data_IF_127543673760
#
_entry.id   IF_127543673760
#
_cell.length_a   1.000
_cell.length_b   1.000
_cell.length_c   1.000
_cell.angle_alpha   90.00
_cell.angle_beta   90.00
_cell.angle_gamma   90.00
#
_symmetry.space_group_name_H-M   'P 1'
#
loop_
_entity.id
_entity.type
_entity.pdbx_description
1 polymer ?
#
# COMPACT_ATOMS: atom_id res chain seq x y z
N UNK A 1 -13.98 -12.63 9.46
CA UNK A 1 -13.11 -11.96 8.95
C UNK A 1 -13.36 -10.65 8.30
N UNK A 2 -12.57 -9.89 8.74
CA UNK A 2 -12.90 -8.04 8.21
C UNK A 2 -12.24 -7.72 6.34
N UNK A 3 -12.89 -6.94 6.17
CA UNK A 3 -12.16 -6.48 4.81
C UNK A 3 -10.74 -5.88 4.92
N UNK A 4 -10.00 -5.85 5.98
CA UNK A 4 -8.60 -5.25 6.28
C UNK A 4 -8.04 -6.24 6.80
N UNK A 5 -8.36 -7.72 7.62
CA UNK A 5 -7.83 -8.69 7.67
C UNK A 5 -7.44 -9.78 6.44
N UNK A 6 -8.48 -9.89 5.77
CA UNK A 6 -8.32 -10.47 4.47
C UNK A 6 -7.07 -9.57 3.12
N UNK A 7 -7.59 -8.20 2.86
CA UNK A 7 -6.31 -7.71 2.64
C UNK A 7 -4.99 -7.42 3.12
N UNK A 8 -4.50 -8.10 4.47
CA UNK A 8 -3.55 -7.73 4.91
C UNK A 8 -2.85 -9.54 4.74
N UNK A 9 -3.83 -10.56 4.84
CA UNK A 9 -3.87 -12.25 4.05
C UNK A 9 -3.15 -12.33 3.11
N UNK A 10 -3.69 -11.30 2.15
CA UNK A 10 -3.32 -11.50 0.68
C UNK A 10 -2.10 -10.31 0.24
N UNK A 11 -2.07 -9.46 0.95
CA UNK A 11 -0.79 -8.47 1.39
C UNK A 11 0.53 -9.35 1.46
N UNK A 12 0.24 -10.04 2.40
CA UNK A 12 1.36 -10.88 3.37
C UNK A 12 1.79 -12.04 2.30
N UNK A 13 1.03 -12.86 1.29
CA UNK A 13 1.17 -13.93 0.63
C UNK A 13 2.21 -13.12 -0.77
N UNK A 14 2.07 -11.84 -0.64
CA UNK A 14 2.78 -10.75 -1.98
C UNK A 14 4.59 -10.61 -1.59
N UNK A 15 4.36 -11.39 0.03
CA UNK A 15 6.24 -10.69 -0.03
C UNK A 15 7.37 -11.28 -0.65
N UNK A 16 8.05 -10.56 -1.04
CA UNK A 16 9.15 -10.96 -2.13
C UNK A 16 9.02 -11.10 -3.23
N UNK A 17 7.95 -10.76 -3.67
CA UNK A 17 7.37 -10.20 -5.21
C UNK A 17 8.50 -8.98 -5.53
N UNK A 18 9.31 -9.17 -6.68
CA UNK A 18 9.60 -7.66 -7.26
C UNK A 18 9.67 -7.48 -8.40
N UNK A 19 10.60 -6.36 -8.60
CA UNK A 19 10.22 -6.34 -10.02
C UNK A 19 11.24 -6.54 -10.87
N UNK A 20 11.46 -6.96 -12.24
CA UNK A 20 12.19 -7.93 -13.48
C UNK A 20 12.42 -6.84 -15.06
N UNK A 21 13.36 -6.24 -14.90
CA UNK A 21 13.99 -6.00 -13.73
C UNK A 21 14.17 -5.24 -12.89
N UNK A 22 15.11 -5.64 -11.60
CA UNK A 22 14.86 -4.97 -10.71
C UNK A 22 15.05 -2.87 -10.52
N UNK A 23 14.64 -2.66 -10.22
CA UNK A 23 14.39 -1.04 -10.40
C UNK A 23 13.93 -0.72 -11.77
N UNK A 24 13.11 -1.61 -12.08
CA UNK A 24 12.53 -1.15 -13.46
C UNK A 24 10.91 -0.45 -13.18
N UNK A 25 10.58 -0.16 -12.16
CA UNK A 25 8.71 -0.49 -12.26
C UNK A 25 8.44 -1.32 -12.54
N UNK A 26 8.63 -2.39 -13.28
CA UNK A 26 7.96 -3.43 -14.27
C UNK A 26 8.14 -4.79 -13.83
N UNK A 27 7.37 -6.14 -14.36
CA UNK A 27 7.79 -7.01 -14.27
C UNK A 27 6.28 -7.94 -14.19
N UNK A 28 5.98 -9.33 -14.22
CA UNK A 28 4.85 -9.76 -14.60
C UNK A 28 3.77 -9.10 -13.12
N UNK A 29 3.90 -9.43 -11.97
CA UNK A 29 3.09 -9.29 -11.04
C UNK A 29 2.96 -7.67 -10.82
N UNK A 30 3.64 -7.22 -11.04
CA UNK A 30 4.39 -5.58 -10.63
C UNK A 30 3.70 -4.66 -11.65
N UNK A 31 3.08 -5.26 -13.30
CA UNK A 31 2.19 -5.04 -14.30
C UNK A 31 1.04 -5.36 -13.63
N UNK A 32 0.27 -6.26 -13.13
CA UNK A 32 -0.69 -6.60 -12.36
C UNK A 32 -1.45 -5.44 -11.69
N UNK A 33 -0.55 -5.17 -10.73
CA UNK A 33 -0.93 -4.19 -9.92
C UNK A 33 -1.56 -2.76 -10.22
N UNK A 34 -0.21 -2.54 -11.27
CA UNK A 34 -0.85 -1.47 -12.38
C UNK A 34 -1.64 -1.47 -12.92
N UNK A 35 -2.09 -2.36 -13.38
CA UNK A 35 -3.26 -2.74 -14.48
C UNK A 35 -4.62 -2.33 -13.53
N UNK A 36 -4.58 -2.79 -12.34
CA UNK A 36 -5.47 -2.78 -11.40
C UNK A 36 -6.22 -1.36 -10.99
N UNK A 37 -5.53 -0.54 -10.93
CA UNK A 37 -5.45 1.25 -11.21
C UNK A 37 -5.78 1.97 -12.56
N UNK A 38 -5.35 0.62 -13.92
CA UNK A 38 -5.39 1.83 -15.16
C UNK A 38 -4.01 2.06 -15.51
N UNK A 39 -2.77 1.58 -14.62
CA UNK A 39 -1.47 2.18 -15.27
C UNK A 39 -0.92 0.87 -16.15
N UNK A 40 -0.11 1.58 -16.50
CA UNK A 40 1.05 0.54 -17.51
C UNK A 40 2.36 0.85 -16.48
N UNK A 41 2.88 -0.33 -17.27
CA UNK A 41 4.65 -0.14 -16.44
C UNK A 41 5.68 0.86 -16.38
N UNK A 42 6.32 1.31 -15.56
CA UNK A 42 7.56 1.66 -15.22
C UNK A 42 6.86 2.86 -14.55
N UNK A 43 5.32 3.34 -13.69
CA UNK A 43 4.66 3.81 -12.52
C UNK A 43 5.39 3.22 -11.75
N UNK A 44 5.38 3.80 -10.18
CA UNK A 44 5.45 4.10 -8.78
C UNK A 44 4.29 3.22 -8.35
N UNK A 45 4.29 1.76 -7.91
CA UNK A 45 3.10 0.66 -7.58
C UNK A 45 2.68 0.51 -6.37
N UNK A 46 3.29 1.16 -5.61
CA UNK A 46 2.67 1.22 -4.01
C UNK A 46 1.26 1.49 -3.65
N UNK A 47 1.16 2.10 -4.27
CA UNK A 47 -0.76 1.97 -4.06
C UNK A 47 -1.20 1.51 -4.81
N UNK A 48 -0.77 1.45 -6.40
CA UNK A 48 -1.17 0.50 -7.39
C UNK A 48 -1.43 -1.42 -6.44
N UNK A 49 -0.77 -1.62 -6.02
CA UNK A 49 -0.38 -2.59 -4.73
C UNK A 49 -1.68 -2.84 -3.98
N UNK A 50 -1.90 -1.82 -3.02
CA UNK A 50 -2.84 -1.87 -1.90
C UNK A 50 -4.21 -1.49 -2.81
N UNK A 51 -4.31 -1.27 -3.71
CA UNK A 51 -5.82 -1.15 -4.20
C UNK A 51 -5.81 -2.53 -4.80
N UNK A 52 -5.02 -3.46 -5.53
CA UNK A 52 -5.34 -4.39 -6.05
C UNK A 52 -5.03 -5.61 -4.63
N UNK A 53 -4.79 -5.74 -3.50
CA UNK A 53 -4.81 -6.41 -2.32
C UNK A 53 -6.31 -6.10 -1.92
N UNK A 54 -6.71 -4.90 -1.60
CA UNK A 54 -7.83 -4.56 -0.84
C UNK A 54 -8.78 -5.30 -2.51
N UNK A 55 -9.00 -4.65 -3.47
CA UNK A 55 -10.08 -5.19 -4.77
C UNK A 55 -10.06 -6.72 -4.50
N UNK A 56 -9.06 -7.73 -4.18
CA UNK A 56 -9.30 -9.43 -4.64
C UNK A 56 -9.69 -9.74 -2.96
N UNK A 57 -9.75 -9.19 -1.85
CA UNK A 57 -10.51 -8.84 -0.49
C UNK A 57 -11.64 -8.57 -0.76
N UNK A 58 -11.68 -7.50 -1.46
CA UNK A 58 -13.56 -7.31 -1.20
C UNK A 58 -13.98 -8.27 -2.63
N UNK A 59 -13.68 -8.78 -3.85
CA UNK A 59 -14.52 -9.62 -4.53
C UNK A 59 -14.29 -10.98 -3.88
N UNK A 60 -13.57 -11.09 -2.94
CA UNK A 60 -13.52 -12.83 -2.36
C UNK A 60 -14.65 -12.81 -1.19
N UNK A 61 -14.86 -11.30 -0.64
CA UNK A 61 -15.90 -11.28 0.37
C UNK A 61 -17.23 -10.36 0.12
N UNK A 62 -17.59 -10.40 -1.08
CA UNK A 62 -18.79 -10.15 -1.65
C UNK A 62 -18.94 -8.61 -1.24
N UNK A 63 -17.53 -7.94 -0.84
CA UNK A 63 -18.01 -6.26 -0.43
C UNK A 63 -17.62 -5.33 -1.51
N UNK A 64 -17.79 -4.34 -1.53
CA UNK A 64 -17.14 -2.89 -2.03
C UNK A 64 -15.89 -2.79 -1.60
N UNK A 65 -14.88 -2.15 -2.34
CA UNK A 65 -13.74 -1.90 -2.36
C UNK A 65 -13.52 -0.27 -2.13
N UNK A 66 -13.34 0.44 -0.88
CA UNK A 66 -14.01 1.86 -0.25
C UNK A 66 -12.64 2.36 -0.76
N UNK A 67 -11.62 2.53 -1.19
CA UNK A 67 -10.46 2.69 -2.17
C UNK A 67 -10.62 3.32 -3.21
N UNK A 68 -9.81 4.84 -3.42
CA UNK A 68 -10.35 5.00 -5.04
C UNK A 68 -9.33 4.52 -6.16
N UNK A 69 -9.47 3.78 -7.22
CA UNK A 69 -9.13 3.26 -7.89
C UNK A 69 -7.82 3.83 -8.81
N UNK A 70 -6.60 4.11 -8.42
CA UNK A 70 -5.57 5.47 -8.32
C UNK A 70 -4.35 4.76 -7.93
N UNK A 71 -3.06 5.24 -8.77
CA UNK A 71 -1.80 5.19 -8.31
C UNK A 71 -1.39 5.89 -7.58
N UNK A 72 -2.11 7.43 -7.27
CA UNK A 72 -1.69 8.63 -7.12
C UNK A 72 -1.80 8.19 -5.06
N UNK A 73 -0.72 8.37 -4.18
CA UNK A 73 -1.08 8.40 -2.74
C UNK A 73 -1.76 9.00 -2.40
N UNK A 74 -1.58 11.05 -2.26
CA UNK A 74 -2.15 11.63 -2.00
C UNK A 74 -3.81 12.29 -2.53
N UNK A 75 -3.88 11.70 -4.07
CA UNK A 75 -5.13 11.96 -4.52
C UNK A 75 -5.77 10.47 -3.79
N UNK A 76 -5.35 9.32 -3.33
CA UNK A 76 -5.99 8.43 -2.34
C UNK A 76 -6.54 8.85 -1.20
N UNK A 77 -5.86 9.72 -0.34
CA UNK A 77 -5.98 10.30 0.88
C UNK A 77 -6.73 11.32 0.80
N UNK A 78 -6.28 12.03 -0.43
CA UNK A 78 -7.44 13.66 -0.47
C UNK A 78 -8.92 13.18 -0.78
N UNK A 79 -9.21 11.92 -1.71
CA UNK A 79 -10.09 11.61 -2.00
C UNK A 79 -11.13 10.72 -1.52
N UNK A 80 -10.61 10.37 0.17
CA UNK A 80 -11.36 9.68 1.05
C UNK A 80 -11.46 10.04 2.15
N UNK A 81 -12.03 10.85 2.71
CA UNK A 81 -11.80 11.86 3.77
C UNK A 81 -12.61 11.36 4.92
N UNK A 82 -13.45 10.49 4.83
CA UNK A 82 -13.91 9.36 5.88
C UNK A 82 -13.08 8.32 6.57
N UNK A 83 -12.50 7.94 5.54
CA UNK A 83 -11.68 6.73 5.81
C UNK A 83 -10.66 7.18 7.21
N UNK A 84 -9.92 8.56 6.77
CA UNK A 84 -8.98 9.38 7.46
C UNK A 84 -9.18 9.03 9.31
N UNK A 85 -8.00 8.50 9.71
CA UNK A 85 -7.57 8.54 10.94
C UNK A 85 -5.93 9.00 11.31
N UNK A 86 -5.74 9.70 12.82
CA UNK A 86 -4.65 9.76 13.00
C UNK A 86 -4.38 8.44 14.32
N UNK A 87 -4.84 7.65 14.55
CA UNK A 87 -4.35 6.61 15.34
C UNK A 87 -4.45 5.41 14.78
N UNK A 88 -3.14 4.43 14.03
CA UNK A 88 -3.39 3.62 13.52
C UNK A 88 -3.69 1.95 14.07
N UNK A 89 -4.42 1.41 13.39
CA UNK A 89 -5.05 -0.19 13.57
C UNK A 89 -4.37 -1.10 12.37
N UNK A 90 -4.36 -2.25 12.86
CA UNK A 90 -3.75 -3.49 11.66
C UNK A 90 -5.47 -3.38 10.87
N UNK A 91 -4.34 -3.69 9.48
CA UNK A 91 -5.19 -3.42 8.73
C UNK A 91 -5.58 -1.94 8.07
N UNK A 92 -4.86 -0.66 8.80
CA UNK A 92 -5.14 0.43 7.87
C UNK A 92 -3.68 0.23 7.24
N UNK A 93 -4.37 1.04 6.19
CA UNK A 93 -3.42 1.66 4.98
C UNK A 93 -2.58 3.39 5.35
N UNK A 94 -1.49 3.05 5.81
CA UNK A 94 -0.53 4.27 6.21
C UNK A 94 0.05 4.91 4.86
N UNK A 95 -0.38 6.55 4.66
CA UNK A 95 -0.05 7.48 4.14
C UNK A 95 1.46 8.63 4.31
N UNK A 96 2.29 8.58 3.47
CA UNK A 96 3.73 9.18 3.46
C UNK A 96 3.32 9.85 2.13
N UNK A 97 3.90 11.72 3.02
CA UNK A 97 3.67 12.55 2.15
C UNK A 97 5.01 13.32 2.21
N UNK A 98 5.79 13.14 1.13
CA UNK A 98 7.07 13.91 0.97
C UNK A 98 7.26 15.48 0.12
N UNK A 99 6.01 15.95 0.55
CA UNK A 99 5.84 17.42 1.23
C UNK A 99 6.31 18.03 -0.76
N UNK A 100 6.63 16.87 -1.71
CA UNK A 100 6.65 17.52 -3.14
C UNK A 100 5.44 17.13 -4.20
N UNK A 101 4.13 16.57 -3.49
CA UNK A 101 3.65 16.06 -4.76
C UNK A 101 3.48 14.56 -4.82
N UNK A 102 4.43 13.58 -4.10
CA UNK A 102 4.41 12.62 -4.22
C UNK A 102 4.56 12.23 -2.54
N UNK A 103 4.29 11.13 -2.83
CA UNK A 103 4.26 9.88 -1.37
C UNK A 103 4.42 8.92 -1.41
N UNK A 104 4.22 8.04 -0.14
CA UNK A 104 4.15 6.40 -0.58
C UNK A 104 3.23 5.72 0.89
N UNK A 105 2.82 4.53 0.64
CA UNK A 105 1.51 3.73 1.00
C UNK A 105 2.09 2.62 1.23
N UNK A 106 1.76 1.92 2.56
CA UNK A 106 1.67 0.12 3.04
C UNK A 106 0.45 -0.12 3.80
N UNK A 107 -0.07 -1.08 4.37
CA UNK A 107 -0.64 -1.66 5.57
C UNK A 107 -0.03 -1.72 6.26
N UNK A 108 -0.86 -1.42 7.81
CA UNK A 108 -0.36 -1.61 8.93
C UNK A 108 -0.58 -2.84 8.96
N UNK A 109 0.45 -3.94 9.76
CA UNK A 109 -0.01 -5.67 10.03
C UNK A 109 0.16 -5.07 11.48
N UNK A 110 0.98 -4.54 12.39
CA UNK A 110 1.13 -4.27 13.54
C UNK A 110 1.40 -3.19 14.42
N UNK A 111 1.15 -3.17 15.26
CA UNK A 111 1.44 -2.09 16.34
C UNK A 111 2.29 -2.32 17.64
N UNK A 112 3.67 -1.72 17.93
CA UNK A 112 4.35 -2.09 18.91
C UNK A 112 5.03 -0.95 19.29
N UNK A 113 4.50 0.13 20.63
CA UNK A 113 4.64 1.62 21.10
C UNK A 113 4.37 2.74 19.75
N UNK A 114 5.04 3.47 19.75
CA UNK A 114 5.65 4.06 18.62
C UNK A 114 5.92 3.54 16.86
N UNK A 115 6.16 2.53 17.06
CA UNK A 115 6.27 2.02 15.86
C UNK A 115 5.31 1.02 15.51
N UNK A 116 4.89 1.08 13.84
CA UNK A 116 4.08 0.40 12.76
C UNK A 116 4.81 -0.68 12.00
N UNK A 117 4.29 -1.56 12.06
CA UNK A 117 5.25 -3.08 11.63
C UNK A 117 3.94 -2.43 10.15
N UNK A 118 4.86 -3.05 8.44
CA UNK A 118 4.22 -2.78 7.56
C UNK A 118 4.76 -3.73 6.87
N UNK A 119 3.90 -4.09 5.92
CA UNK A 119 3.66 -4.38 4.15
C UNK A 119 3.67 -3.63 3.17
N UNK A 120 4.29 -3.42 2.26
CA UNK A 120 4.86 -2.26 1.21
C UNK A 120 5.10 -2.86 0.02
N UNK A 121 4.69 -2.42 -1.15
CA UNK A 121 5.24 -2.65 -2.48
C UNK A 121 5.60 -1.56 -2.99
N UNK A 122 6.78 -1.61 -3.82
CA UNK A 122 7.13 -0.63 -4.19
C UNK A 122 8.45 -0.27 -2.93
N UNK A 123 8.80 -0.88 -2.34
CA UNK A 123 10.04 -0.69 -1.04
C UNK A 123 11.12 -1.63 -1.38
N UNK A 124 12.17 -1.43 -0.79
CA UNK A 124 13.49 -2.51 -0.58
C UNK A 124 13.66 -2.67 1.11
N UNK A 125 14.57 -3.61 1.38
CA UNK A 125 15.18 -3.36 2.06
C UNK A 125 15.72 -2.58 3.16
N UNK A 126 16.74 -1.74 2.35
CA UNK A 126 17.33 -0.60 2.89
C UNK A 126 16.81 0.91 3.61
N UNK A 127 15.35 0.53 2.93
CA UNK A 127 14.87 2.03 3.44
C UNK A 127 15.07 3.04 2.68
N UNK A 128 15.35 2.95 1.03
CA UNK A 128 15.71 3.87 0.33
C UNK A 128 14.38 4.46 -0.26
N UNK A 129 14.60 5.42 -0.83
CA UNK A 129 13.08 6.10 -1.66
C UNK A 129 12.74 5.63 -2.36
N UNK A 130 13.53 4.54 -3.71
CA UNK A 130 13.04 3.69 -4.82
C UNK A 130 13.46 2.16 -4.35
N UNK A 131 12.14 1.80 -4.08
CA UNK A 131 11.95 -0.08 -4.14
C UNK A 131 11.31 -0.64 -4.60
N UNK A 132 12.18 -1.43 -4.99
CA UNK A 132 11.83 -3.01 -6.18
C UNK A 132 11.12 -4.37 -6.11
N UNK A 133 10.82 -4.01 -4.62
CA UNK A 133 9.77 -5.30 -4.50
C UNK A 133 8.83 -5.17 -3.29
N UNK A 134 8.02 -6.15 -2.74
CA UNK A 134 7.02 -6.15 -1.89
C UNK A 134 7.79 -6.78 -0.29
N UNK A 135 7.79 -5.66 0.72
CA UNK A 135 8.72 -6.28 1.68
C UNK A 135 7.93 -5.50 3.06
N UNK A 136 8.47 -6.25 3.94
CA UNK A 136 8.27 -5.52 5.62
C UNK A 136 9.27 -4.71 5.82
N UNK A 137 7.95 -3.48 6.23
CA UNK A 137 9.15 -2.98 6.94
C UNK A 137 8.51 -1.81 8.61
N UNK A 138 9.48 -1.15 9.23
CA UNK A 138 9.15 -0.30 10.11
C UNK A 138 9.29 1.00 10.20
N UNK A 139 8.15 2.07 10.50
CA UNK A 139 7.83 3.04 10.13
C UNK A 139 7.64 3.65 11.87
N UNK A 140 8.07 4.85 12.34
CA UNK A 140 7.64 5.29 13.26
C UNK A 140 6.26 6.53 13.10
N UNK A 141 5.48 5.86 14.13
CA UNK A 141 4.22 6.71 13.76
C UNK A 141 4.03 8.14 13.56
N UNK A 142 5.03 8.91 14.04
CA UNK A 142 5.10 10.57 13.72
C UNK A 142 6.02 10.49 12.81
N UNK A 143 6.20 10.41 11.76
CA UNK A 143 6.58 10.07 10.11
C UNK A 143 5.16 10.03 9.02
N UNK A 144 3.96 9.71 9.57
CA UNK A 144 3.03 9.42 8.73
C UNK A 144 1.93 10.28 9.11
N UNK A 145 1.50 10.52 7.64
CA UNK A 145 0.54 11.80 7.28
C UNK A 145 -0.88 11.60 8.32
N UNK A 146 -1.47 10.08 7.95
CA UNK A 146 -2.39 9.82 8.19
C UNK A 146 -2.73 8.32 7.97
N UNK A 147 -3.63 7.65 8.08
CA UNK A 147 -3.72 6.07 7.84
C UNK A 147 -5.34 6.06 7.34
N UNK A 148 -5.93 5.44 6.42
CA UNK A 148 -6.63 5.04 6.00
C UNK A 148 -7.35 4.04 6.40
N UNK A 149 -8.91 4.01 7.32
CA UNK A 149 -9.31 2.30 7.60
C UNK A 149 -10.23 2.21 6.67
N UNK A 150 -10.33 0.42 6.24
CA UNK A 150 -10.84 -0.12 5.50
C UNK A 150 -12.15 -0.97 6.21
#
# INVERSE_FOLDING_TARGET
>A
MTLAQKTIEIATAQIGVEEIPRNSNSGPEVEIYLRSVGLGKGYAWCMAFIYWCTQNAAAQMNAKNPLKKTGGVLDQYNSRPLLIKKTPQPGDVFILDFNNGTGHAGFVEKIVGNTIYTIEGNTNDSGGREGYKVARRKRDIKTVKGFLRL
#
